data_IF_369162378238
#
_entry.id   IF_369162378238
#
_cell.length_a   1.000
_cell.length_b   1.000
_cell.length_c   1.000
_cell.angle_alpha   90.00
_cell.angle_beta   90.00
_cell.angle_gamma   90.00
#
_symmetry.space_group_name_H-M   'P 1'
#
loop_
_entity.id
_entity.type
_entity.pdbx_description
1 polymer ?
#
# COMPACT_ATOMS: atom_id res chain seq x y z
N UNK A 1 -10.28 14.31 -9.15
CA UNK A 1 -8.64 14.01 -8.79
C UNK A 1 -9.03 12.55 -8.49
N UNK A 2 -7.62 11.54 -8.37
CA UNK A 2 -7.51 10.22 -8.10
C UNK A 2 -6.77 10.32 -7.07
N UNK A 3 -6.52 9.69 -5.98
CA UNK A 3 -5.36 9.10 -4.93
C UNK A 3 -5.05 7.97 -4.85
N UNK A 4 -3.40 7.86 -5.26
CA UNK A 4 -2.75 6.90 -5.87
C UNK A 4 -1.86 6.76 -4.40
N UNK A 5 -2.50 5.92 -3.81
CA UNK A 5 -1.36 5.19 -2.84
C UNK A 5 -0.30 4.00 -2.58
N UNK A 6 0.95 4.23 -2.57
CA UNK A 6 2.39 3.89 -2.52
C UNK A 6 2.56 3.26 -1.44
N UNK A 7 3.49 1.71 -1.55
CA UNK A 7 4.06 1.14 -0.82
C UNK A 7 4.91 0.62 -1.14
N UNK A 8 6.46 -0.17 -0.64
CA UNK A 8 7.60 -1.23 -1.03
C UNK A 8 6.31 -2.51 -0.93
N UNK A 9 6.54 -2.89 -2.50
CA UNK A 9 5.80 -4.22 -2.90
C UNK A 9 6.69 -5.30 -2.11
N UNK A 10 7.65 -5.30 -1.47
CA UNK A 10 8.63 -6.31 -0.70
C UNK A 10 7.32 -6.02 0.75
N UNK A 11 6.64 -5.40 0.93
CA UNK A 11 5.78 -5.37 2.11
C UNK A 11 4.29 -5.62 1.82
N UNK A 12 3.92 -5.48 0.47
CA UNK A 12 2.41 -5.36 0.36
C UNK A 12 2.43 -6.86 0.54
N UNK A 13 3.24 -7.37 -0.95
CA UNK A 13 3.08 -9.27 -0.70
C UNK A 13 2.81 -9.52 0.05
N UNK A 14 3.53 -9.75 1.18
CA UNK A 14 3.52 -10.97 2.30
C UNK A 14 2.00 -10.55 3.33
N UNK A 15 1.49 -9.51 3.07
CA UNK A 15 0.01 -8.42 3.53
C UNK A 15 -0.80 -9.12 2.83
N UNK A 16 -0.30 -9.09 1.80
CA UNK A 16 -2.20 -9.40 1.08
C UNK A 16 -1.64 -10.94 1.24
N UNK A 17 -0.96 -11.94 1.21
CA UNK A 17 -0.66 -13.68 1.00
C UNK A 17 -1.81 -13.53 2.70
N UNK A 18 -1.48 -13.01 3.66
CA UNK A 18 -1.52 -13.17 4.79
C UNK A 18 -2.95 -12.69 4.74
N UNK A 19 -3.68 -11.57 4.58
CA UNK A 19 -5.03 -11.69 4.83
C UNK A 19 -5.83 -12.67 3.58
N UNK A 20 -5.48 -13.08 2.46
CA UNK A 20 -5.94 -14.07 1.68
C UNK A 20 -5.70 -15.31 1.95
N UNK A 21 -4.81 -15.49 2.91
CA UNK A 21 -4.62 -16.81 4.07
C UNK A 21 -5.80 -16.92 4.82
N UNK A 22 -6.24 -15.76 5.75
CA UNK A 22 -6.68 -15.50 6.46
C UNK A 22 -8.16 -15.78 6.33
N UNK A 23 -8.64 -15.26 5.03
CA UNK A 23 -9.93 -15.49 4.65
C UNK A 23 -10.39 -16.83 4.31
N UNK A 24 -8.95 -17.84 3.31
CA UNK A 24 -9.42 -18.78 2.96
C UNK A 24 -9.79 -19.88 4.49
N UNK A 25 -8.37 -19.79 5.22
CA UNK A 25 -8.67 -20.59 6.92
C UNK A 25 -9.55 -20.47 7.19
N UNK A 26 -10.89 -19.52 6.74
CA UNK A 26 -12.23 -19.54 7.41
C UNK A 26 -13.32 -20.61 6.87
N UNK A 27 -12.86 -20.45 5.25
CA UNK A 27 -13.74 -21.47 4.55
C UNK A 27 -13.13 -23.30 4.15
N UNK A 28 -11.35 -23.09 4.89
CA UNK A 28 -10.57 -24.88 4.02
C UNK A 28 -9.96 -24.49 4.79
N UNK A 29 -9.92 -25.84 5.31
CA UNK A 29 -8.26 -26.46 6.09
C UNK A 29 -7.32 -26.23 4.89
N UNK A 30 -7.62 -26.24 3.56
CA UNK A 30 -6.70 -26.33 2.90
C UNK A 30 -5.67 -25.15 2.44
N UNK A 31 -4.91 -24.66 2.95
CA UNK A 31 -4.11 -23.18 2.92
C UNK A 31 -2.41 -22.98 2.33
N UNK A 32 -2.49 -23.17 0.99
CA UNK A 32 -1.43 -23.23 0.55
C UNK A 32 -0.58 -22.09 0.41
N UNK A 33 0.36 -21.46 1.27
CA UNK A 33 0.82 -19.95 1.64
C UNK A 33 1.47 -19.53 -0.08
N UNK A 34 2.47 -20.45 -0.46
CA UNK A 34 3.43 -20.19 -1.78
C UNK A 34 2.31 -20.28 -3.00
N UNK A 35 1.59 -21.07 -2.78
CA UNK A 35 0.21 -20.71 -4.31
C UNK A 35 -0.51 -19.14 -4.35
N UNK A 36 -0.67 -18.56 -2.71
CA UNK A 36 -1.19 -17.51 -2.54
C UNK A 36 -0.16 -16.52 -2.87
N UNK A 37 0.66 -16.75 -2.68
CA UNK A 37 1.70 -15.81 -3.15
C UNK A 37 2.33 -15.32 -4.45
N UNK A 38 2.09 -17.01 -4.97
CA UNK A 38 2.25 -16.67 -6.49
C UNK A 38 1.40 -16.16 -7.93
N UNK A 39 0.07 -16.39 -7.03
CA UNK A 39 -0.71 -15.77 -7.41
C UNK A 39 -1.03 -14.01 -7.25
N UNK A 40 -0.75 -13.48 -6.03
CA UNK A 40 -0.31 -11.98 -5.50
C UNK A 40 1.03 -11.76 -6.79
N UNK A 41 1.74 -12.26 -6.87
CA UNK A 41 3.10 -11.73 -7.70
C UNK A 41 2.77 -11.74 -8.98
N UNK A 42 2.27 -12.75 -9.67
CA UNK A 42 1.72 -12.50 -10.95
C UNK A 42 0.74 -11.12 -11.40
N UNK A 43 -0.39 -10.95 -10.49
CA UNK A 43 -1.79 -10.46 -10.88
C UNK A 43 -1.29 -9.00 -10.45
N UNK A 44 -0.23 -8.49 -9.23
CA UNK A 44 0.19 -7.32 -9.00
C UNK A 44 0.54 -6.70 -9.93
N UNK A 45 1.48 -6.76 -10.86
CA UNK A 45 2.54 -6.29 -11.68
C UNK A 45 1.15 -5.69 -12.57
N UNK A 46 0.59 -6.92 -13.22
CA UNK A 46 -0.65 -6.34 -13.98
C UNK A 46 -1.62 -5.49 -13.66
N UNK A 47 -1.62 -5.50 -12.38
CA UNK A 47 -2.78 -4.44 -12.14
C UNK A 47 -2.21 -2.89 -12.19
N UNK A 48 -1.24 -2.79 -11.50
CA UNK A 48 -0.01 -2.14 -11.84
C UNK A 48 -0.10 -1.24 -12.92
N UNK A 49 0.39 -2.21 -14.11
CA UNK A 49 0.59 -1.33 -15.17
C UNK A 49 -0.44 -1.22 -15.84
N UNK A 50 -1.34 -1.74 -15.64
CA UNK A 50 -3.19 -1.00 -16.15
C UNK A 50 -3.41 0.39 -15.28
N UNK A 51 -2.94 1.01 -13.96
CA UNK A 51 -2.98 1.72 -13.37
C UNK A 51 -2.37 2.77 -13.99
N UNK A 52 -0.78 2.32 -13.92
CA UNK A 52 0.16 3.55 -15.08
C UNK A 52 -0.57 3.67 -16.10
N UNK A 53 -1.17 3.22 -17.00
CA UNK A 53 -1.41 3.13 -18.67
C UNK A 53 -2.96 3.98 -18.66
N UNK A 54 -3.84 3.66 -17.69
CA UNK A 54 -5.26 4.62 -16.60
C UNK A 54 -4.41 6.17 -16.87
N UNK A 55 -3.20 6.43 -15.77
CA UNK A 55 -2.79 7.46 -15.45
C UNK A 55 -1.82 8.39 -16.29
N UNK A 56 -1.57 7.47 -17.62
CA UNK A 56 -0.52 8.77 -19.25
C UNK A 56 -1.58 9.13 -19.68
N UNK A 57 -2.93 8.47 -19.26
CA UNK A 57 -3.99 9.59 -19.99
C UNK A 57 -4.19 10.88 -19.50
N UNK A 58 -3.78 11.24 -18.45
CA UNK A 58 -4.36 11.97 -17.42
C UNK A 58 -3.48 12.33 -16.09
N UNK A 59 -1.76 12.53 -16.53
CA UNK A 59 -1.66 12.25 -15.11
C UNK A 59 -1.39 13.89 -14.17
N UNK A 60 -2.49 14.71 -14.10
CA UNK A 60 -2.45 15.83 -13.70
C UNK A 60 -3.94 15.95 -12.65
N UNK A 61 -4.59 13.73 -12.64
CA UNK A 61 -5.75 13.75 -11.81
C UNK A 61 -5.29 12.93 -10.88
N UNK A 62 -4.05 12.57 -10.81
CA UNK A 62 -3.38 11.86 -9.81
C UNK A 62 -2.58 12.73 -8.64
N UNK A 63 -2.95 12.12 -7.60
CA UNK A 63 -2.28 12.65 -6.57
C UNK A 63 -1.20 11.88 -5.80
N UNK A 64 -0.29 11.29 -5.43
CA UNK A 64 0.53 10.12 -4.63
C UNK A 64 0.36 10.37 -3.51
N UNK A 65 0.04 9.16 -2.31
CA UNK A 65 0.18 9.48 -0.88
C UNK A 65 1.23 8.05 -1.07
N UNK A 66 2.28 8.49 -0.29
CA UNK A 66 2.90 7.26 0.02
C UNK A 66 3.03 6.89 1.89
N UNK A 67 2.77 5.65 1.62
CA UNK A 67 2.73 5.23 3.05
C UNK A 67 3.25 5.86 4.20
N UNK A 68 4.73 5.55 3.79
CA UNK A 68 5.84 5.98 5.07
C UNK A 68 5.80 6.88 5.03
N UNK A 69 5.75 7.73 4.35
CA UNK A 69 5.13 9.37 4.74
C UNK A 69 4.10 9.70 5.36
N UNK A 70 2.77 9.03 5.06
CA UNK A 70 1.29 9.09 5.96
C UNK A 70 1.64 8.69 7.48
N UNK A 71 2.38 7.69 7.75
CA UNK A 71 2.64 7.00 9.12
C UNK A 71 4.07 8.02 9.61
N UNK A 72 4.79 8.53 8.83
CA UNK A 72 5.76 9.26 9.64
C UNK A 72 4.98 10.62 10.08
N UNK A 73 4.04 11.30 9.28
CA UNK A 73 3.10 12.28 9.85
C UNK A 73 1.60 12.43 9.16
N UNK A 74 1.04 11.91 9.95
CA UNK A 74 -0.41 11.86 8.91
C UNK A 74 -1.40 13.56 8.92
N UNK A 75 -0.83 14.00 9.66
CA UNK A 75 -1.25 15.18 9.73
C UNK A 75 -0.68 16.44 8.38
N UNK A 76 0.45 16.44 7.85
CA UNK A 76 1.09 16.94 7.01
C UNK A 76 0.85 16.34 6.12
N UNK A 77 0.86 14.70 5.64
CA UNK A 77 0.32 14.20 4.40
C UNK A 77 -1.45 14.39 3.92
N UNK A 78 -2.24 14.44 5.32
CA UNK A 78 -3.36 14.95 4.72
C UNK A 78 -3.91 16.30 4.16
N UNK A 79 -2.88 17.19 4.92
CA UNK A 79 -2.98 18.26 4.43
C UNK A 79 -2.24 18.86 3.32
N UNK A 80 -1.33 18.12 2.85
CA UNK A 80 -0.83 17.80 1.22
C UNK A 80 -2.23 17.35 0.22
N UNK A 81 -2.86 16.31 0.73
CA UNK A 81 -3.94 16.50 0.10
C UNK A 81 -4.88 17.26 -0.23
N UNK A 82 -5.09 18.32 0.93
CA UNK A 82 -6.35 18.87 0.49
C UNK A 82 -5.71 19.99 -0.35
N UNK A 83 -4.76 20.41 -0.21
CA UNK A 83 -4.15 21.55 -1.27
C UNK A 83 -3.83 20.58 -2.57
N UNK A 84 -3.85 19.61 -2.60
CA UNK A 84 -3.15 19.23 -4.07
C UNK A 84 -4.73 18.65 -4.56
N UNK A 85 -6.07 18.87 -3.86
CA UNK A 85 -7.44 18.53 -4.48
C UNK A 85 -8.53 20.10 -4.38
N UNK A 86 -7.14 21.11 -3.76
CA UNK A 86 -8.06 22.15 -3.71
C UNK A 86 -9.22 22.35 -3.04
N UNK A 87 -9.05 21.43 -1.84
CA UNK A 87 -10.15 21.54 -0.60
C UNK A 87 -10.11 22.57 0.23
N UNK A 88 -11.07 23.13 0.91
CA UNK A 88 -10.60 24.09 2.12
C UNK A 88 -10.41 23.26 3.26
N UNK A 89 -9.20 23.81 3.97
CA UNK A 89 -8.97 23.36 5.46
C UNK A 89 -9.61 24.08 6.53
N UNK A 90 -10.16 23.74 7.17
CA UNK A 90 -10.75 24.46 8.26
C UNK A 90 -10.73 23.94 9.39
N UNK A 91 -9.58 24.86 10.79
CA UNK A 91 -9.32 24.23 11.88
C UNK A 91 -10.36 23.51 12.90
N UNK A 92 -11.49 23.55 12.67
CA UNK A 92 -12.93 22.69 13.15
C UNK A 92 -12.07 21.10 12.64
N UNK A 93 -12.12 20.75 11.00
CA UNK A 93 -11.79 19.61 10.74
C UNK A 93 -10.41 18.94 10.71
N UNK A 94 -9.33 19.83 11.15
CA UNK A 94 -8.21 19.78 11.58
C UNK A 94 -8.09 19.36 13.43
N UNK A 95 -8.50 19.79 14.02
CA UNK A 95 -9.20 19.09 15.28
C UNK A 95 -9.96 17.94 15.54
N UNK A 96 -10.97 17.58 14.78
CA UNK A 96 -11.51 16.43 14.74
C UNK A 96 -10.50 15.24 14.51
N UNK A 97 -10.04 15.72 13.29
CA UNK A 97 -8.97 14.74 12.50
C UNK A 97 -7.78 14.31 13.74
N UNK A 98 -7.56 15.25 14.40
CA UNK A 98 -6.49 15.16 15.55
C UNK A 98 -6.97 14.05 16.90
N UNK A 99 -8.03 14.57 17.54
CA UNK A 99 -9.05 14.05 18.41
C UNK A 99 -9.69 12.45 17.32
N UNK A 100 -9.19 12.20 16.33
CA UNK A 100 -9.65 10.74 16.16
C UNK A 100 -8.08 9.96 15.88
N UNK A 101 -6.92 10.62 15.98
CA UNK A 101 -5.45 9.98 15.93
C UNK A 101 -5.32 9.64 17.21
N UNK A 102 -5.60 11.00 18.28
CA UNK A 102 -5.67 10.49 19.90
C UNK A 102 -6.35 9.19 20.26
N UNK A 103 -7.68 9.37 19.41
CA UNK A 103 -8.33 7.77 19.90
C UNK A 103 -7.91 6.76 19.25
N UNK A 104 -6.99 6.57 18.19
CA UNK A 104 -6.64 5.82 17.58
C UNK A 104 -5.54 5.53 17.21
N UNK A 105 -4.69 5.65 18.04
CA UNK A 105 -2.81 5.18 17.74
C UNK A 105 -2.65 3.89 17.25
N UNK A 106 -1.89 4.24 15.83
CA UNK A 106 -1.21 3.75 14.89
C UNK A 106 -1.02 1.81 16.06
N UNK A 107 -1.40 1.25 15.97
CA UNK A 107 -0.76 -0.09 16.43
C UNK A 107 0.71 -0.16 16.28
N UNK A 108 1.47 -0.30 17.01
CA UNK A 108 2.94 -0.73 16.75
C UNK A 108 3.05 -1.83 15.44
N UNK A 109 3.56 -1.57 14.54
CA UNK A 109 3.49 -2.67 13.41
C UNK A 109 4.66 -3.79 13.97
N UNK A 110 4.11 -4.83 14.30
CA UNK A 110 4.91 -6.08 14.70
C UNK A 110 5.94 -5.86 13.04
N UNK A 111 6.88 -6.11 13.58
CA UNK A 111 8.23 -6.22 12.26
C UNK A 111 7.58 -7.37 11.76
N UNK A 112 7.19 -6.90 10.17
CA UNK A 112 6.97 -7.70 8.81
C UNK A 112 7.95 -8.79 8.79
N UNK A 113 7.69 -10.49 9.93
CA UNK A 113 8.91 -11.51 9.95
C UNK A 113 8.85 -11.67 8.82
N UNK A 114 10.15 -12.10 8.18
CA UNK A 114 10.29 -12.08 6.55
C UNK A 114 9.90 -13.65 5.73
N UNK A 115 8.30 -13.09 5.90
CA UNK A 115 7.51 -14.63 5.53
C UNK A 115 7.49 -14.94 3.71
N UNK A 116 8.31 -13.84 3.05
CA UNK A 116 8.86 -14.35 2.03
C UNK A 116 10.01 -15.38 1.64
N UNK A 117 10.25 -15.53 2.32
CA UNK A 117 11.00 -17.63 2.31
C UNK A 117 10.14 -18.35 2.68
N UNK A 118 8.91 -18.11 3.13
CA UNK A 118 8.09 -19.27 3.84
C UNK A 118 6.65 -19.45 2.40
N UNK A 119 7.12 -18.14 1.59
CA UNK A 119 6.15 -18.39 0.40
C UNK A 119 6.82 -18.82 -1.07
N UNK A 120 8.67 -18.84 -0.59
CA UNK A 120 9.35 -19.53 -1.68
C UNK A 120 10.39 -18.60 -2.54
N UNK A 121 10.28 -17.02 -2.26
CA UNK A 121 10.64 -15.99 -2.85
C UNK A 121 11.27 -15.49 -1.97
N UNK A 122 12.65 -14.36 -2.31
CA UNK A 122 13.63 -13.41 -2.20
C UNK A 122 12.79 -11.94 -2.13
N UNK A 123 13.48 -11.14 -1.04
CA UNK A 123 13.25 -9.95 -1.23
C UNK A 123 13.98 -9.31 -2.86
N UNK A 124 14.78 -10.12 -3.06
CA UNK A 124 15.31 -9.54 -4.63
C UNK A 124 15.00 -9.60 -6.12
N UNK A 125 14.31 -11.31 -5.58
CA UNK A 125 13.38 -11.87 -7.34
C UNK A 125 12.15 -10.80 -6.77
N UNK A 126 11.60 -10.37 -5.63
CA UNK A 126 10.35 -9.49 -5.51
C UNK A 126 10.81 -8.76 -6.57
N UNK A 127 11.52 -7.49 -6.13
CA UNK A 127 12.06 -6.35 -6.47
C UNK A 127 12.62 -6.03 -7.91
N UNK A 128 13.01 -7.17 -8.33
CA UNK A 128 13.21 -6.97 -9.64
C UNK A 128 11.50 -7.25 -10.62
N UNK A 129 11.18 -7.97 -10.18
CA UNK A 129 9.62 -8.12 -10.52
C UNK A 129 9.20 -7.00 -10.66
N UNK A 130 9.35 -6.23 -9.51
CA UNK A 130 8.57 -4.73 -9.39
C UNK A 130 9.44 -3.57 -9.76
N UNK A 131 10.53 -4.12 -10.56
CA UNK A 131 11.41 -2.70 -10.72
C UNK A 131 10.86 -2.19 -10.97
N UNK A 132 10.34 -1.32 -11.90
CA UNK A 132 9.39 -0.65 -12.73
C UNK A 132 8.88 0.33 -12.14
N UNK A 133 8.18 0.05 -11.11
CA UNK A 133 7.13 0.80 -10.08
C UNK A 133 8.20 1.18 -9.25
N UNK A 134 9.01 0.32 -8.76
CA UNK A 134 9.64 1.20 -7.27
C UNK A 134 10.50 2.54 -8.33
N UNK A 135 11.35 1.97 -9.31
CA UNK A 135 11.83 3.09 -10.03
C UNK A 135 11.13 4.51 -10.39
N UNK A 136 9.62 4.04 -10.81
CA UNK A 136 8.67 5.76 -11.10
C UNK A 136 8.55 5.77 -9.54
N UNK A 137 8.08 5.16 -8.65
CA UNK A 137 7.53 5.73 -7.57
C UNK A 137 8.39 6.28 -6.36
N UNK A 138 10.04 5.56 -6.46
CA UNK A 138 10.70 5.77 -5.28
C UNK A 138 10.16 5.22 -4.28
N UNK A 139 9.67 3.96 -4.02
CA UNK A 139 9.31 2.46 -3.58
C UNK A 139 10.09 1.78 -3.03
#
# INVERSE_FOLDING_TARGET
>A
RILQTHRDPAKVVPSAVRICAAVRSAYSDAVALPEIAQLWIEVLPAMLDRAQATRERAPDRFVDVYYDALMSDTMREVRRIYEALEVEWSLETERRMLRWLENHPSPKRAPVHHDLEAFGWTRERLLERFAAYCKRFAV
#
